data_IF_645586994627
#
_entry.id   IF_645586994627
#
_cell.length_a   1.000
_cell.length_b   1.000
_cell.length_c   1.000
_cell.angle_alpha   90.00
_cell.angle_beta   90.00
_cell.angle_gamma   90.00
#
_symmetry.space_group_name_H-M   'P 1'
#
loop_
_entity.id
_entity.type
_entity.pdbx_description
1 polymer ?
#
# COMPACT_ATOMS: atom_id res chain seq x y z
N UNK A 1 4.66 -4.15 -6.28
CA UNK A 1 5.30 -5.45 -5.53
C UNK A 1 6.79 -5.31 -6.06
N UNK A 2 7.36 -5.23 -6.57
CA UNK A 2 8.91 -5.44 -6.65
C UNK A 2 9.72 -4.95 -5.06
N UNK A 3 9.33 -3.70 -4.52
CA UNK A 3 9.87 -3.03 -3.86
C UNK A 3 9.62 -4.39 -1.97
N UNK A 4 8.36 -4.57 -1.91
CA UNK A 4 8.52 -5.66 -0.74
C UNK A 4 9.01 -6.21 -0.52
N UNK A 5 8.74 -7.35 -1.61
CA UNK A 5 9.24 -8.51 -1.94
C UNK A 5 10.76 -8.92 -1.90
N UNK A 6 11.50 -7.73 -2.84
CA UNK A 6 13.13 -7.26 -2.95
C UNK A 6 13.68 -7.01 -1.55
N UNK A 7 13.06 -5.71 -1.19
CA UNK A 7 13.61 -5.36 0.45
C UNK A 7 13.52 -6.84 1.23
N UNK A 8 12.21 -7.26 1.02
CA UNK A 8 12.49 -8.57 2.22
C UNK A 8 13.36 -9.16 2.10
N UNK A 9 14.03 -9.84 0.99
CA UNK A 9 14.89 -10.23 0.64
C UNK A 9 16.02 -10.07 0.73
N UNK A 10 16.53 -8.96 0.22
CA UNK A 10 17.62 -8.47 0.40
C UNK A 10 17.89 -7.65 1.73
N UNK A 11 17.09 -7.35 2.38
CA UNK A 11 17.79 -6.91 3.70
C UNK A 11 17.04 -7.36 4.80
N UNK A 12 15.61 -7.50 4.93
CA UNK A 12 15.42 -7.98 6.06
C UNK A 12 14.92 -9.84 6.52
N UNK A 13 15.25 -10.39 6.17
CA UNK A 13 15.71 -11.52 5.75
C UNK A 13 16.77 -11.74 6.08
N UNK A 14 18.17 -10.88 6.02
CA UNK A 14 19.53 -11.28 6.17
C UNK A 14 19.79 -10.92 7.67
N UNK A 15 18.96 -9.57 7.53
CA UNK A 15 19.54 -8.66 9.31
C UNK A 15 18.49 -9.60 10.28
N UNK A 16 18.59 -9.84 11.07
CA UNK A 16 18.21 -10.67 12.51
C UNK A 16 17.52 -9.22 13.02
N UNK A 17 17.39 -7.95 13.43
CA UNK A 17 17.05 -6.56 13.86
C UNK A 17 16.21 -6.11 13.50
N UNK A 18 16.07 -6.20 11.86
CA UNK A 18 14.66 -5.65 11.04
C UNK A 18 13.23 -6.22 11.11
N UNK A 19 12.53 -5.60 11.57
CA UNK A 19 11.02 -5.65 11.21
C UNK A 19 10.62 -4.93 10.16
N UNK A 20 9.50 -5.74 9.13
CA UNK A 20 8.59 -4.82 8.10
C UNK A 20 7.32 -4.71 8.35
N UNK A 21 7.03 -3.61 8.65
CA UNK A 21 5.48 -2.88 8.07
C UNK A 21 4.98 -2.54 7.39
N UNK A 22 4.26 -3.09 6.29
CA UNK A 22 3.63 -2.64 5.59
C UNK A 22 2.30 -1.97 5.43
N UNK A 23 2.00 -0.70 5.65
CA UNK A 23 0.29 0.18 5.41
C UNK A 23 0.18 0.22 3.69
N UNK A 24 -0.90 -0.18 3.42
CA UNK A 24 -1.89 -0.10 2.21
C UNK A 24 -3.71 0.27 2.92
N UNK A 25 -4.11 0.53 1.83
CA UNK A 25 -5.48 0.86 2.14
C UNK A 25 -6.46 -0.35 1.43
N UNK A 26 -5.34 -1.13 0.57
CA UNK A 26 -6.37 -1.79 -0.35
C UNK A 26 -5.58 -3.78 0.37
N UNK A 27 -6.41 -4.27 -0.51
CA UNK A 27 -6.10 -5.43 -0.26
C UNK A 27 -5.76 -6.64 -1.55
N UNK A 28 -5.68 -5.89 -2.49
CA UNK A 28 -5.14 -6.35 -4.01
C UNK A 28 -3.92 -5.41 -4.34
N UNK A 29 -3.07 -5.98 -4.71
CA UNK A 29 -2.16 -5.07 -6.37
C UNK A 29 -2.72 -5.06 -7.26
N UNK A 30 -2.46 -4.01 -8.11
CA UNK A 30 -2.97 -3.82 -9.34
C UNK A 30 -2.22 -3.54 -9.90
N UNK A 31 -2.22 -4.63 -11.44
CA UNK A 31 -0.92 -4.35 -12.07
C UNK A 31 -1.14 -3.49 -13.66
N UNK A 32 -1.01 -2.09 -13.45
CA UNK A 32 -1.27 -1.18 -13.96
C UNK A 32 -1.34 -1.33 -15.27
N UNK A 33 -0.09 -1.71 -16.31
CA UNK A 33 0.24 -2.02 -17.32
C UNK A 33 -1.04 -3.42 -17.83
N UNK A 34 -1.42 -4.03 -17.41
CA UNK A 34 -2.43 -5.19 -17.64
C UNK A 34 -4.12 -4.30 -17.84
N UNK A 35 -4.54 -3.37 -16.82
CA UNK A 35 -5.16 -2.77 -16.79
C UNK A 35 -6.29 -2.47 -18.41
N UNK A 36 -5.49 -2.19 -19.80
CA UNK A 36 -6.22 -1.90 -20.79
C UNK A 36 -6.82 -3.10 -21.51
N UNK A 37 -5.85 -4.20 -20.92
CA UNK A 37 -6.53 -5.30 -21.49
C UNK A 37 -7.84 -5.85 -20.14
N UNK A 38 -8.46 -5.68 -19.19
CA UNK A 38 -8.89 -5.92 -18.85
C UNK A 38 -10.22 -5.21 -19.17
N UNK A 39 -10.14 -3.89 -20.17
CA UNK A 39 -11.58 -3.52 -20.45
C UNK A 39 -12.17 -4.19 -21.63
N UNK A 40 -10.95 -5.11 -22.25
CA UNK A 40 -11.33 -5.50 -23.33
C UNK A 40 -12.41 -6.70 -23.19
N UNK A 41 -13.65 -6.78 -23.36
CA UNK A 41 -14.14 -8.00 -23.06
C UNK A 41 -13.52 -9.53 -23.50
N UNK A 42 -13.56 -10.31 -22.52
CA UNK A 42 -12.35 -11.89 -23.09
C UNK A 42 -11.01 -11.91 -23.42
N UNK A 43 -10.39 -10.74 -23.33
CA UNK A 43 -8.98 -10.11 -23.76
C UNK A 43 -8.38 -10.71 -22.42
N UNK A 44 -8.59 -10.20 -21.29
CA UNK A 44 -8.31 -10.94 -19.83
C UNK A 44 -8.78 -11.04 -18.48
N UNK A 45 -9.00 -11.97 -17.75
CA UNK A 45 -9.90 -12.12 -17.00
C UNK A 45 -8.82 -11.33 -15.66
N UNK A 46 -10.18 -10.72 -14.86
CA UNK A 46 -9.72 -9.92 -14.01
C UNK A 46 -8.81 -10.10 -12.60
N UNK A 47 -8.57 -11.87 -12.49
CA UNK A 47 -8.19 -12.29 -11.07
C UNK A 47 -6.67 -12.34 -11.66
N UNK A 48 -6.48 -12.13 -13.24
CA UNK A 48 -4.93 -11.97 -13.77
C UNK A 48 -4.04 -10.61 -13.25
N UNK A 49 -4.98 -9.36 -12.68
CA UNK A 49 -4.42 -8.25 -12.57
C UNK A 49 -5.12 -7.50 -11.19
N UNK A 50 -5.89 -8.08 -10.72
CA UNK A 50 -6.31 -7.76 -9.11
C UNK A 50 -5.55 -8.99 -8.54
N UNK A 51 -3.97 -8.92 -7.56
CA UNK A 51 -3.07 -10.25 -7.15
C UNK A 51 -3.31 -9.97 -5.85
N UNK A 52 -4.34 -10.47 -5.02
CA UNK A 52 -4.22 -10.72 -3.53
C UNK A 52 -2.76 -10.66 -2.79
N UNK A 53 -2.82 -9.65 -1.86
CA UNK A 53 -1.99 -9.41 -1.38
C UNK A 53 -1.62 -10.22 0.04
N UNK A 54 -2.65 -11.21 0.49
CA UNK A 54 -2.48 -11.96 1.73
C UNK A 54 -2.30 -13.71 1.01
N UNK A 55 -2.46 -13.76 -0.09
CA UNK A 55 -1.54 -15.47 -0.72
C UNK A 55 -0.10 -14.91 -0.60
N UNK A 56 0.18 -13.65 -0.83
CA UNK A 56 2.32 -13.09 -1.32
C UNK A 56 2.49 -13.55 0.19
N UNK A 57 2.06 -12.50 1.07
CA UNK A 57 2.67 -12.05 2.42
C UNK A 57 2.55 -13.10 3.69
N UNK A 58 2.20 -14.60 3.44
CA UNK A 58 1.67 -15.54 3.56
C UNK A 58 3.05 -16.46 3.95
N UNK A 59 3.88 -15.72 2.58
CA UNK A 59 6.02 -16.24 2.70
C UNK A 59 6.37 -16.14 3.58
N UNK A 60 6.11 -14.84 3.92
CA UNK A 60 7.28 -13.96 5.07
C UNK A 60 6.97 -14.57 6.76
N UNK A 61 7.58 -14.47 7.42
CA UNK A 61 7.47 -14.90 8.85
C UNK A 61 6.68 -13.51 9.69
N UNK A 62 6.24 -14.35 10.59
CA UNK A 62 5.17 -13.16 11.26
C UNK A 62 5.91 -12.57 12.04
N UNK A 63 7.17 -12.79 13.00
CA UNK A 63 8.27 -12.02 13.62
C UNK A 63 8.66 -10.83 12.75
N UNK A 64 8.96 -11.20 11.36
CA UNK A 64 9.97 -10.33 10.30
C UNK A 64 8.85 -9.30 9.47
N UNK A 65 7.57 -9.54 9.68
CA UNK A 65 6.42 -9.23 8.45
C UNK A 65 5.60 -8.48 9.05
N UNK A 66 4.50 -7.55 9.22
CA UNK A 66 3.26 -6.99 9.22
C UNK A 66 2.77 -6.07 8.25
N UNK A 67 1.38 -6.88 7.91
CA UNK A 67 0.98 -6.14 6.79
C UNK A 67 -0.83 -5.34 7.64
N UNK A 68 -0.79 -3.83 7.81
CA UNK A 68 -1.61 -3.16 7.91
C UNK A 68 -2.69 -2.94 7.48
N UNK A 69 -3.32 -2.92 7.47
CA UNK A 69 -4.86 -2.61 6.39
C UNK A 69 -5.45 -1.27 6.93
N UNK A 70 -4.94 -0.18 6.25
CA UNK A 70 -5.32 1.91 6.51
C UNK A 70 -4.64 2.66 5.68
N UNK A 71 -5.15 3.51 5.68
CA UNK A 71 -4.34 4.30 4.94
C UNK A 71 -3.71 5.30 5.99
N UNK A 72 -1.94 5.32 5.45
CA UNK A 72 -1.61 6.84 6.22
C UNK A 72 -1.74 8.11 5.48
N UNK A 73 -2.37 8.54 6.93
CA UNK A 73 -2.92 10.42 6.99
C UNK A 73 -1.77 11.37 7.53
N UNK A 74 -1.00 10.77 8.38
CA UNK A 74 0.19 11.73 9.14
C UNK A 74 1.78 11.16 8.74
N UNK A 75 2.72 12.05 9.10
CA UNK A 75 3.92 12.15 9.53
C UNK A 75 4.45 12.76 9.79
N UNK A 76 5.22 12.24 11.37
CA UNK A 76 6.27 13.11 12.03
C UNK A 76 7.65 12.73 12.06
N UNK A 77 8.16 13.72 10.60
CA UNK A 77 9.70 13.21 10.66
C UNK A 77 10.11 13.41 11.92
N UNK A 78 9.85 14.49 12.58
CA UNK A 78 11.22 14.47 14.46
C UNK A 78 10.91 13.56 14.88
N UNK A 79 9.27 13.13 15.31
CA UNK A 79 9.24 11.87 16.56
C UNK A 79 9.11 10.45 15.75
N UNK A 80 9.62 10.26 14.09
CA UNK A 80 9.30 9.52 13.22
C UNK A 80 8.56 8.59 13.22
N UNK A 81 7.71 9.06 13.27
CA UNK A 81 6.47 8.38 13.46
C UNK A 81 5.39 8.63 12.23
N UNK A 82 4.69 7.24 11.82
CA UNK A 82 3.09 7.41 10.77
C UNK A 82 2.03 7.42 11.60
N UNK A 83 0.97 8.36 10.83
CA UNK A 83 -0.08 8.17 11.45
C UNK A 83 -1.10 7.30 10.31
N UNK A 84 -2.03 6.40 10.61
CA UNK A 84 -2.39 5.28 9.84
C UNK A 84 -3.73 5.29 10.70
N UNK A 85 -4.94 5.76 9.43
CA UNK A 85 -6.20 5.26 9.75
C UNK A 85 -6.51 3.68 9.09
N UNK A 86 -7.16 2.97 10.18
CA UNK A 86 -7.43 1.60 10.01
C UNK A 86 -8.34 1.88 9.26
N UNK A 87 -8.60 0.34 8.64
CA UNK A 87 -9.92 0.53 7.61
C UNK A 87 -10.80 -0.25 8.47
N UNK A 88 -10.70 -0.57 10.00
CA UNK A 88 -11.70 -1.44 10.66
C UNK A 88 -12.42 -0.58 11.52
N UNK A 89 -12.97 0.89 11.30
CA UNK A 89 -13.52 1.76 11.64
C UNK A 89 -13.37 3.00 11.81
N UNK A 90 -11.78 3.62 11.39
CA UNK A 90 -11.40 4.53 11.37
C UNK A 90 -10.11 4.75 12.45
N UNK A 91 -10.01 3.39 13.52
CA UNK A 91 -9.11 3.65 14.39
C UNK A 91 -7.77 4.07 14.14
N UNK A 92 -7.57 5.41 14.90
CA UNK A 92 -5.90 5.49 14.59
C UNK A 92 -5.23 4.47 15.13
N UNK A 93 -3.59 4.31 14.38
CA UNK A 93 -2.70 3.96 14.86
C UNK A 93 -1.51 4.74 14.73
N UNK A 94 -1.00 4.91 15.61
CA UNK A 94 0.57 5.09 15.07
C UNK A 94 1.98 4.15 15.14
N UNK A 95 2.73 4.67 14.40
CA UNK A 95 4.03 3.31 13.99
C UNK A 95 4.86 4.15 13.71
N UNK A 96 5.85 3.81 14.84
CA UNK A 96 7.17 4.44 15.17
C UNK A 96 8.09 3.64 13.77
N UNK A 97 9.25 4.33 12.82
CA UNK A 97 9.97 4.15 12.26
C UNK A 97 11.51 4.47 12.58
N UNK A 98 12.20 3.36 11.95
CA UNK A 98 13.82 3.44 11.79
C UNK A 98 14.29 3.91 10.23
N UNK A 99 13.71 3.41 9.32
CA UNK A 99 13.64 3.86 8.23
C UNK A 99 12.16 3.96 7.19
N UNK A 100 12.15 4.81 6.65
CA UNK A 100 10.38 4.89 5.71
C UNK A 100 10.42 5.08 4.23
N UNK A 101 9.67 4.14 3.99
CA UNK A 101 9.71 3.74 2.61
C UNK A 101 8.06 4.27 1.82
N UNK A 102 8.03 5.48 1.25
CA UNK A 102 7.08 6.32 0.98
C UNK A 102 6.83 5.63 -0.85
N UNK A 103 5.94 4.97 -1.20
CA UNK A 103 5.34 3.93 -2.13
C UNK A 103 4.17 4.21 -2.29
N UNK A 104 3.36 5.30 -2.15
CA UNK A 104 2.22 5.79 -2.06
C UNK A 104 1.21 5.75 -3.41
N UNK A 105 2.35 6.03 -4.23
CA UNK A 105 1.86 6.45 -5.46
C UNK A 105 1.81 7.86 -5.89
N UNK A 106 1.06 8.29 -6.95
CA UNK A 106 0.32 9.27 -6.80
C UNK A 106 -1.11 9.27 -7.56
N UNK A 107 -2.65 10.04 -6.94
CA UNK A 107 -3.91 10.25 -7.70
C UNK A 107 -4.26 11.51 -8.80
N UNK A 108 -5.29 10.84 -9.40
CA UNK A 108 -5.49 11.91 -10.34
C UNK A 108 -6.09 13.03 -9.80
N UNK A 109 -5.94 14.57 -10.47
CA UNK A 109 -6.73 15.72 -9.85
C UNK A 109 -7.95 15.66 -10.84
N UNK A 110 -9.06 15.68 -10.19
CA UNK A 110 -10.22 16.15 -11.03
C UNK A 110 -10.25 17.89 -10.42
N UNK A 111 -9.81 18.68 -11.64
CA UNK A 111 -10.37 19.46 -11.73
C UNK A 111 -11.51 20.82 -12.02
N UNK A 112 -12.58 19.95 -11.03
CA UNK A 112 -13.80 20.51 -11.16
C UNK A 112 -14.32 21.85 -11.65
N UNK A 113 -14.79 22.04 -12.87
CA UNK A 113 -15.46 23.29 -13.67
C UNK A 113 -16.80 23.29 -12.92
N UNK A 114 -16.71 23.51 -12.30
CA UNK A 114 -18.70 23.86 -11.51
C UNK A 114 -18.22 25.31 -10.71
N UNK A 115 -18.11 26.69 -11.18
CA UNK A 115 -18.21 27.52 -10.74
C UNK A 115 -19.12 28.62 -11.05
N UNK A 116 -19.87 28.13 -12.26
CA UNK A 116 -20.76 29.45 -12.48
C UNK A 116 -21.94 29.18 -12.31
N UNK A 117 -22.10 29.74 -11.14
CA UNK A 117 -23.94 30.17 -10.79
C UNK A 117 -23.84 30.85 -9.26
N UNK A 118 -23.35 32.26 -9.34
CA UNK A 118 -23.78 32.90 -7.97
C UNK A 118 -24.78 33.72 -8.54
N UNK A 119 -25.75 33.59 -7.76
CA UNK A 119 -27.25 35.17 -8.77
C UNK A 119 -26.51 36.19 -8.04
#
# INVERSE_FOLDING_TARGET
>A
MPIIRQTMRNVILKEKDWKMVVVAPNTHFHFPIAMVRVIVPGAMSEDKVFIPLEGIFKEFPADKFEFVLGAAEGLDPKGKVVSVSLNNGGAKREIGYDALIIATGAAARDDGEDSREAP
#
